data_IF_115443674654
#
_entry.id   IF_115443674654
#
_cell.length_a   1.000
_cell.length_b   1.000
_cell.length_c   1.000
_cell.angle_alpha   90.00
_cell.angle_beta   90.00
_cell.angle_gamma   90.00
#
_symmetry.space_group_name_H-M   'P 1'
#
loop_
_entity.id
_entity.type
_entity.pdbx_description
1 polymer ?
#
# COMPACT_ATOMS: atom_id res chain seq x y z
N UNK A 1 24.57 7.46 -8.25
CA UNK A 1 23.52 6.39 -8.16
C UNK A 1 21.96 6.86 -7.49
N UNK A 2 21.61 7.64 -8.33
CA UNK A 2 19.85 8.41 -7.73
C UNK A 2 19.30 7.20 -7.29
N UNK A 3 18.67 7.31 -5.87
CA UNK A 3 18.23 6.93 -5.25
C UNK A 3 17.00 7.05 -5.69
N UNK A 4 16.55 6.34 -6.76
CA UNK A 4 14.66 6.20 -7.48
C UNK A 4 14.02 5.44 -5.93
N UNK A 5 14.50 5.15 -4.70
CA UNK A 5 13.14 5.11 -3.98
C UNK A 5 12.24 6.25 -3.69
N UNK A 6 10.85 6.44 -4.48
CA UNK A 6 10.11 7.62 -4.22
C UNK A 6 9.19 6.77 -3.64
N UNK A 7 8.79 6.64 -2.15
CA UNK A 7 7.93 6.67 -1.26
C UNK A 7 7.46 8.43 -1.11
N UNK A 8 6.03 8.56 -1.27
CA UNK A 8 5.13 10.01 -0.48
C UNK A 8 4.06 9.58 -0.07
N UNK A 9 4.02 9.81 1.24
CA UNK A 9 2.82 10.03 2.29
C UNK A 9 1.78 11.11 2.01
N UNK A 10 0.80 11.11 2.11
CA UNK A 10 -0.12 12.30 2.04
C UNK A 10 -0.98 11.64 3.33
N UNK A 11 -1.24 13.27 4.23
CA UNK A 11 -2.17 12.74 5.39
C UNK A 11 -3.52 13.37 5.12
N UNK A 12 -4.23 12.51 4.51
CA UNK A 12 -5.64 13.00 4.40
C UNK A 12 -6.86 12.54 5.20
N UNK A 13 -8.44 13.29 5.60
CA UNK A 13 -8.92 12.93 6.26
C UNK A 13 -10.26 12.73 5.33
N UNK A 14 -10.49 11.61 5.59
CA UNK A 14 -12.07 11.34 5.33
C UNK A 14 -13.47 10.74 6.04
N UNK A 15 -14.38 11.25 5.87
CA UNK A 15 -16.03 10.70 6.20
C UNK A 15 -15.62 9.30 6.27
N UNK A 16 -15.79 8.10 7.34
CA UNK A 16 -16.41 6.88 7.79
C UNK A 16 -18.09 7.33 7.41
N UNK A 17 -18.84 6.49 5.82
CA UNK A 17 -19.86 6.32 5.41
C UNK A 17 -20.70 5.97 6.18
N UNK A 18 -20.04 4.75 7.20
CA UNK A 18 -20.94 3.40 8.04
C UNK A 18 -20.96 4.65 9.22
N UNK A 19 -20.11 5.40 9.98
CA UNK A 19 -20.32 5.84 11.48
C UNK A 19 -20.58 7.71 11.05
N UNK A 20 -20.46 7.91 10.19
CA UNK A 20 -20.27 9.38 10.18
C UNK A 20 -19.05 10.38 10.91
N UNK A 21 -18.54 9.94 11.04
CA UNK A 21 -16.94 10.24 12.23
C UNK A 21 -15.89 10.34 10.74
N UNK A 22 -15.07 11.61 10.95
CA UNK A 22 -13.72 11.71 10.93
C UNK A 22 -12.51 11.02 10.95
N UNK A 23 -12.13 10.10 9.98
CA UNK A 23 -11.18 9.26 10.52
C UNK A 23 -9.26 10.08 9.38
N UNK A 24 -8.24 9.85 10.08
CA UNK A 24 -7.23 9.99 9.42
C UNK A 24 -6.83 8.93 8.80
N UNK A 25 -6.71 9.19 7.12
CA UNK A 25 -6.27 7.91 6.56
C UNK A 25 -4.71 8.41 5.50
N UNK A 26 -4.14 7.50 5.40
CA UNK A 26 -3.03 7.79 4.64
C UNK A 26 -2.52 7.52 3.24
N UNK A 27 -2.63 8.23 2.51
CA UNK A 27 -2.71 7.97 0.94
C UNK A 27 -0.67 7.69 0.79
N UNK A 28 -0.61 6.69 0.48
CA UNK A 28 0.86 6.28 0.03
C UNK A 28 0.85 5.82 -1.55
N UNK A 29 1.97 7.04 -2.28
CA UNK A 29 2.06 6.95 -3.24
C UNK A 29 3.83 5.98 -3.74
N UNK A 30 3.71 5.00 -4.31
CA UNK A 30 5.07 3.85 -4.42
C UNK A 30 5.25 4.33 -5.75
N UNK A 31 7.18 4.59 -5.62
CA UNK A 31 7.64 4.45 -7.17
C UNK A 31 8.82 3.44 -6.78
N UNK A 32 9.67 3.25 -8.01
CA UNK A 32 10.82 2.59 -7.89
C UNK A 32 10.76 1.30 -7.37
N UNK A 33 11.68 1.13 -6.73
CA UNK A 33 12.10 -0.42 -6.47
C UNK A 33 11.21 -1.20 -5.35
N UNK A 34 10.78 -0.52 -4.63
CA UNK A 34 9.13 -1.04 -3.82
C UNK A 34 8.23 -1.39 -5.15
N UNK A 35 7.69 -0.76 -6.01
CA UNK A 35 6.84 -1.07 -6.81
C UNK A 35 7.45 -2.00 -7.89
N UNK A 36 8.38 -2.09 -8.26
CA UNK A 36 8.98 -3.14 -8.63
C UNK A 36 9.34 -4.48 -7.58
N UNK A 37 9.36 -4.41 -6.43
CA UNK A 37 8.97 -5.71 -6.06
C UNK A 37 7.35 -6.34 -5.69
N UNK A 38 6.65 -5.34 -5.44
CA UNK A 38 4.99 -5.46 -5.59
C UNK A 38 4.83 -6.30 -6.77
N UNK A 39 5.19 -5.58 -7.89
CA UNK A 39 5.16 -6.35 -9.25
C UNK A 39 5.55 -7.74 -9.06
N UNK A 40 6.58 -7.96 -8.85
CA UNK A 40 7.33 -9.64 -8.33
C UNK A 40 6.60 -10.36 -8.25
N UNK A 41 5.26 -9.79 -6.86
CA UNK A 41 4.78 -10.52 -6.27
C UNK A 41 2.88 -10.59 -7.18
N UNK A 42 2.57 -9.90 -7.85
CA UNK A 42 1.59 -9.85 -8.50
C UNK A 42 1.89 -10.56 -10.11
N UNK A 43 2.93 -10.40 -10.28
CA UNK A 43 2.47 -10.98 -11.60
C UNK A 43 3.35 -11.84 -11.90
N UNK A 44 3.71 -12.71 -10.39
CA UNK A 44 4.79 -13.95 -10.18
C UNK A 44 4.24 -14.92 -9.61
N UNK A 45 3.27 -14.78 -8.63
CA UNK A 45 2.81 -15.32 -7.42
C UNK A 45 1.42 -15.56 -7.63
N UNK A 46 0.84 -16.92 -7.83
CA UNK A 46 -0.39 -17.64 -7.88
C UNK A 46 -1.39 -16.70 -6.03
N UNK A 47 -2.56 -16.35 -6.47
CA UNK A 47 -3.18 -15.56 -5.67
C UNK A 47 -3.49 -14.11 -5.00
N UNK A 48 -2.37 -13.56 -5.77
CA UNK A 48 -2.18 -12.14 -5.28
C UNK A 48 -2.86 -11.02 -7.30
N UNK A 49 -4.06 -9.80 -7.29
CA UNK A 49 -4.21 -9.72 -7.84
C UNK A 49 -4.14 -8.22 -7.97
N UNK A 50 -3.98 -7.58 -7.33
CA UNK A 50 -3.39 -6.08 -6.48
C UNK A 50 -2.78 -5.75 -5.62
N UNK A 51 -2.25 -4.60 -5.71
CA UNK A 51 -0.76 -4.10 -4.58
C UNK A 51 -0.99 -4.27 -3.36
N UNK A 52 -2.92 -3.60 -3.43
CA UNK A 52 -3.45 -3.57 -1.94
C UNK A 52 -3.51 -4.99 -1.40
N UNK A 53 -3.70 -6.17 -2.18
CA UNK A 53 -3.57 -7.26 -1.15
C UNK A 53 -2.34 -7.56 -0.66
N UNK A 54 -0.95 -7.39 -1.54
CA UNK A 54 0.51 -7.70 -1.27
C UNK A 54 0.53 -7.27 0.00
N UNK A 55 0.03 -5.32 0.10
CA UNK A 55 0.60 -4.52 1.31
C UNK A 55 -0.40 -5.17 2.20
N UNK A 56 -1.34 -5.50 2.07
CA UNK A 56 -2.72 -6.28 3.36
C UNK A 56 -1.92 -6.84 3.65
N UNK A 57 -1.88 -8.11 3.34
CA UNK A 57 -1.03 -9.31 3.51
C UNK A 57 0.22 -9.46 4.18
N UNK A 58 1.01 -8.66 3.75
CA UNK A 58 2.54 -7.78 4.15
C UNK A 58 2.20 -7.35 5.88
N UNK A 59 1.48 -6.71 5.93
CA UNK A 59 0.90 -6.13 7.08
C UNK A 59 0.20 -7.22 8.44
N UNK A 60 -0.72 -7.66 7.83
CA UNK A 60 -1.52 -8.57 8.68
C UNK A 60 -0.96 -9.79 9.10
N UNK A 61 0.22 -9.90 8.14
CA UNK A 61 0.55 -11.42 8.53
C UNK A 61 2.02 -11.34 9.32
N UNK A 62 2.43 -10.29 9.92
CA UNK A 62 3.01 -10.21 10.67
C UNK A 62 2.75 -9.45 12.57
N UNK A 63 1.37 -9.17 12.34
CA UNK A 63 0.59 -9.45 13.37
C UNK A 63 -0.21 -10.32 13.88
N UNK A 64 0.11 -11.77 13.57
CA UNK A 64 -0.82 -12.93 14.57
C UNK A 64 0.68 -13.70 15.01
#
# INVERSE_FOLDING_TARGET
MENNNKLRMLDDTFINRETGEEVEDITIMIDGKFKQALNIFVDNLPGYSSYNEVISDIIFSVTQ
#
